data_IF_317304509191
#
_entry.id   IF_317304509191
#
_cell.length_a   1.000
_cell.length_b   1.000
_cell.length_c   1.000
_cell.angle_alpha   90.00
_cell.angle_beta   90.00
_cell.angle_gamma   90.00
#
_symmetry.space_group_name_H-M   'P 1'
#
loop_
_entity.id
_entity.type
_entity.pdbx_description
1 polymer ?
#
# COMPACT_ATOMS: atom_id res chain seq x y z
N UNK A 1 12.52 24.40 -58.19
CA UNK A 1 13.25 23.68 -57.68
C UNK A 1 13.25 22.13 -58.11
N UNK A 2 14.37 21.17 -58.22
CA UNK A 2 14.27 20.06 -58.49
C UNK A 2 13.63 19.10 -57.67
N UNK A 3 12.91 17.78 -57.64
CA UNK A 3 12.73 16.99 -57.28
C UNK A 3 13.51 16.56 -56.33
N UNK A 4 15.01 16.34 -56.29
CA UNK A 4 15.97 15.92 -55.87
C UNK A 4 16.53 16.57 -54.42
N UNK A 5 16.01 18.28 -54.86
CA UNK A 5 16.37 19.23 -54.37
C UNK A 5 15.49 19.35 -52.63
N UNK A 6 14.12 19.00 -53.42
CA UNK A 6 13.46 19.17 -52.40
C UNK A 6 12.89 17.72 -51.34
N UNK A 7 13.31 16.59 -52.04
CA UNK A 7 13.19 15.65 -51.46
C UNK A 7 14.37 15.66 -50.07
N UNK A 8 15.52 16.29 -50.13
CA UNK A 8 16.53 16.18 -49.49
C UNK A 8 16.79 17.08 -48.26
N UNK A 9 15.78 17.85 -48.60
CA UNK A 9 15.46 19.42 -47.70
C UNK A 9 14.58 18.82 -46.86
N UNK A 10 13.38 17.83 -47.11
CA UNK A 10 12.61 17.57 -46.53
C UNK A 10 13.56 16.28 -45.44
N UNK A 11 14.12 15.54 -45.75
CA UNK A 11 14.89 14.47 -45.55
C UNK A 11 16.13 15.24 -43.93
N UNK A 12 16.53 16.48 -44.34
CA UNK A 12 17.05 17.13 -43.89
C UNK A 12 16.04 17.76 -42.38
N UNK A 13 15.17 18.41 -42.90
CA UNK A 13 14.30 19.01 -41.75
C UNK A 13 13.78 17.61 -40.64
N UNK A 14 13.22 16.40 -41.31
CA UNK A 14 12.91 15.13 -40.55
C UNK A 14 13.94 14.46 -40.07
N UNK A 15 14.67 15.13 -39.63
CA UNK A 15 16.33 14.55 -38.80
C UNK A 15 15.83 14.30 -37.76
N UNK A 16 14.72 14.90 -36.67
CA UNK A 16 14.47 14.17 -35.73
C UNK A 16 13.41 13.46 -34.89
N UNK A 17 13.05 12.60 -36.30
CA UNK A 17 12.65 11.48 -36.59
C UNK A 17 13.01 10.22 -36.33
N UNK A 18 12.78 9.26 -35.84
CA UNK A 18 12.91 7.92 -36.38
C UNK A 18 13.40 6.88 -37.91
N UNK A 19 14.67 6.69 -37.91
CA UNK A 19 14.82 6.40 -39.18
C UNK A 19 13.73 5.58 -40.21
N UNK A 20 13.07 5.04 -40.00
CA UNK A 20 12.01 4.16 -40.24
C UNK A 20 10.87 4.94 -40.84
N UNK A 21 10.43 6.24 -40.40
CA UNK A 21 9.11 7.09 -39.48
C UNK A 21 9.46 8.04 -40.92
N UNK A 22 10.90 8.42 -41.24
CA UNK A 22 11.55 9.39 -41.89
C UNK A 22 11.61 8.97 -43.23
N UNK A 23 11.92 7.83 -43.73
CA UNK A 23 11.60 6.99 -45.05
C UNK A 23 10.58 6.96 -45.47
N UNK A 24 9.51 6.53 -44.34
CA UNK A 24 8.03 6.10 -45.12
C UNK A 24 7.45 7.67 -45.97
N UNK A 25 7.90 8.77 -44.30
CA UNK A 25 7.37 9.90 -45.01
C UNK A 25 8.08 10.68 -46.24
N UNK A 26 9.42 10.23 -46.57
CA UNK A 26 9.98 10.44 -48.17
C UNK A 26 9.39 10.10 -49.11
N UNK A 27 9.07 8.79 -49.02
CA UNK A 27 8.72 7.39 -49.94
C UNK A 27 7.16 8.24 -50.39
N UNK A 28 6.12 8.74 -49.29
CA UNK A 28 5.06 8.86 -49.22
C UNK A 28 4.78 10.55 -50.38
N UNK A 29 5.78 11.53 -50.16
CA UNK A 29 6.02 12.77 -50.71
C UNK A 29 6.36 12.14 -52.17
N UNK A 30 7.17 11.74 -52.34
CA UNK A 30 7.76 11.27 -53.44
C UNK A 30 6.84 10.73 -54.25
N UNK A 31 6.17 9.46 -53.86
CA UNK A 31 4.93 8.88 -54.75
C UNK A 31 4.12 10.55 -55.28
N UNK A 32 3.85 11.19 -54.23
CA UNK A 32 2.80 12.08 -54.48
C UNK A 32 3.20 12.84 -55.41
N UNK A 33 4.27 13.39 -55.70
CA UNK A 33 5.21 14.15 -56.48
C UNK A 33 4.99 13.51 -57.85
N UNK A 34 5.18 12.25 -57.75
CA UNK A 34 5.07 11.36 -59.08
C UNK A 34 4.16 11.27 -59.61
N UNK A 35 2.73 11.33 -58.87
CA UNK A 35 1.64 11.17 -59.46
C UNK A 35 0.99 12.47 -60.26
N UNK A 36 1.29 13.44 -59.85
CA UNK A 36 1.04 15.10 -60.04
C UNK A 36 1.87 15.82 -61.12
N UNK A 37 3.45 15.01 -61.55
CA UNK A 37 4.05 14.60 -62.98
C UNK A 37 3.31 13.77 -64.01
N UNK A 38 3.03 13.10 -63.26
CA UNK A 38 1.88 11.42 -64.51
C UNK A 38 1.14 12.54 -64.88
N UNK A 39 0.59 13.40 -63.93
CA UNK A 39 -0.97 14.03 -64.35
C UNK A 39 -0.44 15.23 -64.90
N UNK A 40 0.60 15.76 -65.67
CA UNK A 40 0.93 16.39 -66.92
C UNK A 40 1.44 17.57 -65.91
N UNK A 41 1.34 17.98 -64.84
CA UNK A 41 2.37 19.08 -64.49
C UNK A 41 3.89 19.31 -64.59
N UNK A 42 4.07 20.07 -64.53
CA UNK A 42 5.86 20.57 -64.80
C UNK A 42 6.32 20.29 -63.00
N UNK A 43 7.64 19.70 -63.08
CA UNK A 43 8.17 19.44 -61.85
C UNK A 43 8.32 20.86 -60.73
N UNK A 44 7.81 22.10 -61.44
CA UNK A 44 8.03 23.22 -59.98
C UNK A 44 6.40 23.44 -60.07
N UNK A 45 5.47 23.41 -61.11
CA UNK A 45 4.27 23.00 -60.40
C UNK A 45 4.02 22.07 -59.62
N UNK A 46 4.30 21.12 -59.85
CA UNK A 46 4.02 20.12 -58.57
C UNK A 46 4.72 20.11 -57.09
N UNK A 47 5.81 20.64 -56.87
CA UNK A 47 6.37 21.05 -55.85
C UNK A 47 5.68 22.57 -55.27
N UNK A 48 5.42 23.53 -56.34
CA UNK A 48 4.44 24.50 -55.38
C UNK A 48 3.07 23.80 -54.74
N UNK A 49 2.62 23.07 -55.42
CA UNK A 49 1.27 22.73 -54.71
C UNK A 49 1.76 21.52 -53.53
N UNK A 50 2.98 21.12 -53.49
CA UNK A 50 2.89 19.91 -52.35
C UNK A 50 3.24 21.04 -51.02
N UNK A 51 4.06 22.06 -51.11
CA UNK A 51 3.91 23.07 -50.28
C UNK A 51 5.41 22.58 -49.99
N UNK A 52 6.32 23.71 -49.07
CA UNK A 52 7.31 24.30 -48.71
C UNK A 52 7.54 22.93 -47.49
N UNK A 53 9.29 22.20 -47.50
CA UNK A 53 9.03 21.31 -46.84
C UNK A 53 9.63 21.45 -45.73
N UNK A 54 9.72 22.57 -44.88
CA UNK A 54 9.91 23.06 -43.46
C UNK A 54 8.62 22.98 -42.97
N UNK A 55 7.29 23.77 -43.90
CA UNK A 55 6.21 23.62 -43.32
C UNK A 55 5.60 22.14 -43.23
N UNK A 56 6.11 21.57 -44.00
CA UNK A 56 5.84 19.49 -44.24
C UNK A 56 6.05 19.19 -42.78
N UNK A 57 7.16 19.20 -42.53
CA UNK A 57 8.18 19.23 -41.41
C UNK A 57 7.78 19.55 -39.72
N UNK A 58 7.30 20.40 -39.58
CA UNK A 58 6.68 21.01 -38.74
C UNK A 58 4.99 20.21 -38.36
N UNK A 59 4.58 20.28 -39.53
CA UNK A 59 3.37 19.52 -38.69
C UNK A 59 3.60 18.15 -39.17
N UNK A 60 4.43 17.10 -38.88
CA UNK A 60 4.66 16.09 -39.25
C UNK A 60 5.36 15.76 -37.95
N UNK A 61 6.21 16.80 -37.46
CA UNK A 61 7.28 16.76 -36.39
C UNK A 61 6.69 17.50 -35.20
N UNK A 62 5.67 17.32 -34.19
CA UNK A 62 5.05 17.58 -33.67
C UNK A 62 5.92 18.36 -32.23
N UNK A 63 5.99 19.70 -32.32
CA UNK A 63 7.06 20.44 -31.58
C UNK A 63 6.97 19.99 -29.91
N UNK A 64 8.18 19.29 -30.08
CA UNK A 64 8.31 18.47 -28.40
C UNK A 64 8.55 19.15 -27.37
N UNK A 65 8.16 20.88 -27.68
CA UNK A 65 8.49 21.88 -26.62
C UNK A 65 7.43 22.30 -25.76
N UNK A 66 6.03 22.25 -26.64
CA UNK A 66 5.12 22.28 -25.89
C UNK A 66 4.22 20.63 -25.45
N UNK A 67 4.92 21.09 -23.98
CA UNK A 67 4.29 20.03 -23.35
C UNK A 67 3.06 19.40 -23.56
N UNK A 68 3.23 17.98 -24.36
CA UNK A 68 2.22 17.11 -24.62
C UNK A 68 1.89 16.26 -23.26
N UNK A 69 0.93 16.60 -22.45
CA UNK A 69 0.47 15.96 -21.48
C UNK A 69 0.24 14.73 -21.89
N UNK A 70 0.56 13.48 -21.68
CA UNK A 70 0.29 12.08 -21.74
C UNK A 70 -0.64 11.95 -21.54
N UNK A 71 -1.79 11.34 -22.18
CA UNK A 71 -2.99 10.44 -22.28
C UNK A 71 -3.22 9.96 -21.21
N UNK A 72 -3.79 11.06 -20.14
CA UNK A 72 -5.13 11.26 -19.36
C UNK A 72 -5.52 9.49 -18.83
N UNK A 73 -4.89 8.54 -18.67
CA UNK A 73 -5.31 7.18 -17.61
C UNK A 73 -4.10 6.91 -16.89
N UNK A 74 -2.59 6.71 -17.35
CA UNK A 74 -1.44 6.13 -16.75
C UNK A 74 -0.59 7.20 -15.83
N UNK A 75 -0.85 8.34 -16.60
CA UNK A 75 -0.41 9.48 -15.11
C UNK A 75 -1.01 10.02 -14.14
N UNK A 76 -2.50 9.85 -14.11
CA UNK A 76 -3.20 9.99 -13.04
C UNK A 76 -3.30 8.99 -12.04
N UNK A 77 -2.91 7.45 -12.16
CA UNK A 77 -2.63 6.12 -11.67
C UNK A 77 -0.60 6.49 -11.16
N UNK A 78 -0.05 7.26 -12.05
CA UNK A 78 1.55 6.83 -11.90
C UNK A 78 1.77 8.12 -10.68
N UNK A 79 1.07 9.37 -10.79
CA UNK A 79 1.01 10.53 -9.80
C UNK A 79 0.35 10.05 -8.24
N UNK A 80 -0.80 8.96 -8.75
CA UNK A 80 -1.72 8.68 -7.39
C UNK A 80 -0.79 7.70 -6.74
N UNK A 81 0.33 7.00 -7.34
CA UNK A 81 1.09 5.92 -7.08
C UNK A 81 2.54 6.65 -5.98
N UNK A 82 2.66 8.30 -6.96
CA UNK A 82 4.33 8.42 -6.33
C UNK A 82 3.50 9.54 -4.87
N UNK A 83 2.26 9.89 -5.27
CA UNK A 83 1.82 10.20 -3.95
C UNK A 83 1.58 9.32 -3.15
N UNK A 84 0.71 8.20 -3.71
CA UNK A 84 0.53 7.48 -2.94
C UNK A 84 1.63 6.65 -2.14
N UNK A 85 2.88 6.46 -2.69
CA UNK A 85 4.16 6.21 -2.02
C UNK A 85 4.41 6.90 -0.76
N UNK A 86 4.04 7.50 -0.15
CA UNK A 86 4.10 8.22 1.01
C UNK A 86 2.49 7.95 2.00
N UNK A 87 1.87 8.10 1.39
CA UNK A 87 0.46 7.44 1.89
C UNK A 87 0.21 6.02 1.82
N UNK A 88 0.65 4.80 1.52
CA UNK A 88 1.23 3.85 1.52
C UNK A 88 2.02 3.28 2.50
N UNK A 89 3.17 3.81 3.07
CA UNK A 89 3.77 3.74 3.97
C UNK A 89 3.11 3.94 5.26
N UNK A 90 2.27 5.50 4.89
CA UNK A 90 1.93 5.52 6.42
C UNK A 90 0.48 4.61 6.98
N UNK A 91 0.01 4.17 5.47
CA UNK A 91 -1.22 3.19 5.51
C UNK A 91 -1.30 1.98 6.26
N UNK A 92 0.34 1.57 5.23
CA UNK A 92 0.30 -0.13 6.55
C UNK A 92 1.20 0.18 7.15
N UNK A 93 1.62 1.22 8.11
CA UNK A 93 2.06 1.60 9.49
C UNK A 93 1.01 1.58 10.33
N UNK A 94 0.16 2.08 9.59
CA UNK A 94 -0.98 2.49 10.54
C UNK A 94 -2.07 1.15 10.56
N UNK A 95 -2.00 0.38 9.64
CA UNK A 95 -2.55 -1.39 9.25
C UNK A 95 -1.58 -2.38 10.32
N UNK A 96 -0.39 -2.38 10.99
CA UNK A 96 0.84 -2.98 11.42
C UNK A 96 0.62 -2.12 12.52
N UNK A 97 0.49 -0.97 12.98
CA UNK A 97 0.36 -0.50 14.60
C UNK A 97 -1.62 -1.09 14.94
N UNK A 98 -2.79 -1.13 13.75
CA UNK A 98 -3.94 -1.55 14.57
C UNK A 98 -3.90 -3.11 14.70
N UNK A 99 -3.18 -4.05 14.48
CA UNK A 99 -3.03 -5.29 14.33
C UNK A 99 -2.10 -5.50 15.84
N UNK A 100 -1.02 -4.58 16.00
CA UNK A 100 0.30 -4.73 17.25
C UNK A 100 -1.13 -4.01 18.43
N UNK A 101 -1.91 -3.14 18.10
CA UNK A 101 -3.11 -1.98 19.36
C UNK A 101 -3.69 -3.47 19.62
N UNK A 102 -4.45 -4.47 18.85
CA UNK A 102 -5.37 -5.45 18.89
C UNK A 102 -4.81 -6.57 19.84
N UNK A 103 -3.95 -7.44 19.60
CA UNK A 103 -2.69 -7.80 19.93
C UNK A 103 -2.29 -7.69 21.46
N UNK A 104 -2.10 -6.23 21.94
CA UNK A 104 -1.94 -5.57 22.82
C UNK A 104 -3.04 -5.80 23.87
N UNK A 105 -4.50 -5.26 23.38
CA UNK A 105 -5.82 -5.92 24.03
C UNK A 105 -6.37 -6.79 24.12
N UNK A 106 -5.78 -8.29 23.53
CA UNK A 106 -6.06 -9.26 23.43
C UNK A 106 -5.32 -9.85 24.60
N UNK A 107 -4.01 -9.95 25.24
CA UNK A 107 -3.36 -10.14 25.76
C UNK A 107 -3.77 -8.94 27.53
N UNK A 108 -4.49 -7.81 27.22
CA UNK A 108 -4.06 -7.18 28.48
C UNK A 108 -5.26 -7.65 29.68
N UNK A 109 -6.45 -8.33 29.25
CA UNK A 109 -7.45 -9.30 29.44
C UNK A 109 -6.31 -10.15 30.93
N UNK A 110 -5.43 -11.14 30.37
CA UNK A 110 -4.83 -12.17 30.61
C UNK A 110 -4.04 -11.37 31.85
N UNK A 111 -3.64 -10.40 31.50
CA UNK A 111 -2.39 -9.64 32.44
C UNK A 111 -3.74 -9.05 33.73
N UNK A 112 -4.33 -8.61 33.55
CA UNK A 112 -5.51 -7.75 34.72
C UNK A 112 -5.74 -8.90 35.67
N UNK A 113 -6.33 -10.17 34.81
CA UNK A 113 -6.68 -11.01 35.61
C UNK A 113 -5.89 -11.81 36.88
N UNK A 114 -4.54 -12.22 35.96
CA UNK A 114 -3.40 -12.36 36.87
C UNK A 114 -2.89 -11.48 38.10
N UNK A 115 -2.74 -10.22 37.61
CA UNK A 115 -2.19 -9.07 38.73
C UNK A 115 -3.46 -9.52 39.89
N UNK A 116 -5.06 -9.26 39.39
CA UNK A 116 -5.65 -9.60 40.41
C UNK A 116 -5.78 -10.77 41.32
N UNK A 117 -5.53 -11.58 40.64
CA UNK A 117 -4.75 -13.18 41.49
C UNK A 117 -3.61 -13.05 42.10
N UNK A 118 -2.43 -12.59 41.63
CA UNK A 118 -1.86 -12.01 42.90
C UNK A 118 -2.06 -10.82 43.74
N UNK A 119 -2.63 -9.98 43.73
CA UNK A 119 -3.16 -8.94 44.53
C UNK A 119 -4.15 -9.68 45.78
N UNK A 120 -5.10 -10.42 45.67
CA UNK A 120 -5.84 -11.47 45.97
C UNK A 120 -5.14 -11.99 46.97
N UNK A 121 -3.88 -12.81 46.79
CA UNK A 121 -3.14 -13.93 46.98
C UNK A 121 -2.58 -12.83 48.69
N UNK A 122 -2.20 -11.90 47.72
CA UNK A 122 -0.92 -10.85 48.85
C UNK A 122 -2.08 -10.49 50.26
N UNK A 123 -3.42 -9.86 49.59
CA UNK A 123 -4.07 -9.29 50.56
C UNK A 123 -4.47 -10.86 51.65
N UNK A 124 -4.88 -12.06 51.19
CA UNK A 124 -5.25 -13.06 52.19
C UNK A 124 -3.93 -13.37 53.13
N UNK A 125 -2.46 -13.61 52.58
CA UNK A 125 -1.55 -13.68 53.28
C UNK A 125 -1.48 -12.04 54.89
N UNK A 126 -1.84 -11.23 53.91
CA UNK A 126 -1.67 -9.96 55.26
C UNK A 126 -2.51 -9.66 55.61
N UNK A 127 -3.90 -10.81 55.51
CA UNK A 127 -4.91 -11.03 56.24
C UNK A 127 -5.07 -12.00 57.73
N UNK A 128 -4.13 -13.00 57.10
CA UNK A 128 -4.00 -13.54 58.55
C UNK A 128 -2.87 -13.03 59.33
N UNK A 129 -1.96 -12.07 59.00
CA UNK A 129 -1.27 -11.38 59.91
C UNK A 129 -1.78 -10.36 60.66
N UNK A 130 -2.81 -9.65 60.13
CA UNK A 130 -3.55 -8.57 60.60
C UNK A 130 -4.20 -9.18 61.70
N UNK A 131 -5.06 -10.48 61.36
CA UNK A 131 -6.04 -11.12 62.25
C UNK A 131 -5.03 -11.43 63.82
N UNK A 132 -4.15 -11.55 63.69
CA UNK A 132 -3.02 -12.03 65.04
C UNK A 132 -2.70 -10.37 65.73
N UNK A 133 -2.51 -9.59 64.86
CA UNK A 133 -2.32 -8.29 65.12
C UNK A 133 -3.35 -7.88 66.03
N UNK A 134 -4.69 -7.66 65.96
CA UNK A 134 -6.03 -7.76 65.82
C UNK A 134 -6.67 -8.29 67.29
N UNK A 135 -5.98 -9.45 67.34
CA UNK A 135 -6.72 -10.21 68.60
C UNK A 135 -6.67 -9.76 69.93
N UNK A 136 -5.75 -8.92 70.20
CA UNK A 136 -5.69 -8.46 71.77
C UNK A 136 -6.40 -7.58 72.28
N UNK A 137 -7.19 -6.62 70.77
CA UNK A 137 -8.16 -5.58 70.94
C UNK A 137 -9.78 -5.81 70.82
N UNK A 138 -10.10 -6.70 69.73
CA UNK A 138 -11.52 -7.29 69.75
C UNK A 138 -11.53 -8.39 68.91
N UNK A 139 -11.75 -9.64 69.48
CA UNK A 139 -12.02 -10.64 68.49
C UNK A 139 -12.87 -10.73 67.19
N UNK A 140 -13.82 -10.42 67.26
CA UNK A 140 -14.63 -9.44 66.07
C UNK A 140 -14.10 -9.04 64.97
N UNK A 141 -13.07 -8.02 65.30
CA UNK A 141 -12.17 -7.53 63.87
C UNK A 141 -11.48 -8.69 63.60
N UNK A 142 -10.97 -9.42 64.32
CA UNK A 142 -9.79 -10.53 63.90
C UNK A 142 -10.62 -11.60 63.28
N UNK A 143 -12.13 -12.44 63.56
CA UNK A 143 -12.76 -12.93 63.18
C UNK A 143 -13.12 -12.62 61.31
N UNK A 144 -13.65 -11.02 61.42
CA UNK A 144 -13.99 -10.06 60.57
C UNK A 144 -12.85 -10.12 59.11
N UNK A 145 -11.72 -10.45 59.89
CA UNK A 145 -10.17 -9.87 59.16
C UNK A 145 -9.80 -11.34 58.21
N UNK A 146 -10.35 -12.51 59.25
CA UNK A 146 -9.98 -13.56 58.88
C UNK A 146 -10.90 -14.16 57.36
N UNK A 147 -12.02 -13.39 57.76
CA UNK A 147 -13.53 -13.66 56.66
C UNK A 147 -12.92 -12.74 55.41
N UNK A 148 -12.32 -11.35 55.37
CA UNK A 148 -12.15 -10.72 54.23
C UNK A 148 -10.80 -11.86 53.66
N UNK A 149 -9.85 -12.25 54.49
CA UNK A 149 -8.88 -13.39 54.08
C UNK A 149 -9.09 -14.44 53.03
N UNK A 150 -10.30 -15.42 53.53
CA UNK A 150 -11.00 -16.45 52.92
C UNK A 150 -11.46 -15.92 51.82
N UNK A 151 -12.57 -14.73 51.63
CA UNK A 151 -13.08 -14.10 50.84
C UNK A 151 -12.05 -13.61 49.41
N UNK A 152 -11.33 -13.23 49.82
CA UNK A 152 -9.58 -12.65 48.99
C UNK A 152 -8.98 -14.21 48.14
N UNK A 153 -8.85 -15.08 49.13
CA UNK A 153 -8.66 -16.47 48.39
C UNK A 153 -9.54 -17.04 47.47
N UNK A 154 -10.69 -16.73 47.74
CA UNK A 154 -11.71 -17.36 46.53
C UNK A 154 -11.81 -17.16 45.09
N UNK A 155 -11.83 -15.10 45.52
CA UNK A 155 -11.45 -14.43 44.49
C UNK A 155 -10.26 -14.66 43.68
N UNK A 156 -8.93 -14.81 44.71
CA UNK A 156 -8.11 -15.47 43.56
C UNK A 156 -8.53 -16.55 42.42
N UNK A 157 -8.86 -17.48 43.20
CA UNK A 157 -9.04 -18.81 42.73
C UNK A 157 -10.04 -18.25 41.48
N UNK A 158 -11.24 -18.01 41.51
CA UNK A 158 -11.99 -17.55 40.38
C UNK A 158 -11.20 -16.77 39.57
N UNK A 159 -10.15 -15.83 39.43
CA UNK A 159 -9.21 -14.88 38.98
C UNK A 159 -8.24 -15.84 38.14
N UNK A 160 -7.85 -16.95 39.20
CA UNK A 160 -7.15 -18.11 38.45
C UNK A 160 -7.46 -19.05 36.94
N UNK A 161 -9.11 -19.54 37.96
CA UNK A 161 -9.74 -19.79 36.56
C UNK A 161 -10.27 -19.37 34.83
N UNK A 162 -10.23 -17.94 35.36
CA UNK A 162 -10.71 -16.91 34.78
C UNK A 162 -9.95 -16.64 34.00
N UNK A 163 -8.18 -16.47 33.85
CA UNK A 163 -6.94 -16.37 33.19
C UNK A 163 -6.88 -17.65 32.40
N UNK A 164 -6.73 -19.27 32.81
CA UNK A 164 -6.74 -20.09 32.07
C UNK A 164 -7.66 -20.18 31.19
N UNK A 165 -9.23 -19.83 31.12
CA UNK A 165 -9.96 -19.75 30.49
C UNK A 165 -9.57 -19.03 29.42
N UNK A 166 -9.55 -17.87 29.71
CA UNK A 166 -9.14 -16.86 28.17
C UNK A 166 -7.57 -17.18 27.64
N UNK A 167 -7.00 -17.53 28.48
CA UNK A 167 -5.56 -17.96 27.59
C UNK A 167 -5.80 -19.22 26.71
N UNK A 168 -6.63 -20.15 27.35
CA UNK A 168 -6.94 -21.20 26.16
C UNK A 168 -7.56 -20.84 25.15
N UNK A 169 -8.70 -19.79 25.32
CA UNK A 169 -9.22 -19.42 23.89
C UNK A 169 -8.41 -18.58 23.12
N UNK A 170 -7.78 -18.01 23.45
CA UNK A 170 -6.80 -17.04 22.52
C UNK A 170 -5.90 -17.93 21.84
N UNK A 171 -5.19 -19.27 22.86
CA UNK A 171 -4.21 -19.63 21.82
C UNK A 171 -4.90 -20.85 21.41
N UNK A 172 -6.11 -21.21 21.25
CA UNK A 172 -6.69 -21.76 20.12
C UNK A 172 -7.16 -21.24 19.35
N UNK A 173 -7.64 -20.09 19.21
CA UNK A 173 -7.98 -18.76 18.36
C UNK A 173 -6.32 -18.38 17.54
N UNK A 174 -5.63 -18.39 18.10
CA UNK A 174 -4.15 -17.82 17.24
C UNK A 174 -3.38 -19.20 16.89
N UNK A 175 -3.77 -20.11 17.14
CA UNK A 175 -3.74 -21.51 16.23
C UNK A 175 -4.72 -21.64 15.27
N UNK A 176 -5.79 -21.54 14.96
CA UNK A 176 -6.83 -21.86 14.23
C UNK A 176 -6.42 -20.80 13.41
N UNK A 177 -5.63 -18.99 13.80
CA UNK A 177 -5.41 -18.41 12.87
C UNK A 177 -4.34 -19.07 12.01
N UNK A 178 -3.52 -19.58 12.40
CA UNK A 178 -1.71 -20.12 12.03
C UNK A 178 -2.08 -21.49 10.91
N UNK A 179 -3.29 -22.48 11.47
CA UNK A 179 -3.56 -23.12 10.81
C UNK A 179 -4.51 -22.54 8.79
N UNK A 180 -4.87 -21.62 9.36
CA UNK A 180 -5.49 -20.94 7.96
C UNK A 180 -4.56 -19.76 7.30
N UNK A 181 -3.61 -19.85 7.66
CA UNK A 181 -2.75 -18.86 6.93
C UNK A 181 -1.71 -20.15 6.20
N UNK A 182 -1.48 -21.14 6.96
CA UNK A 182 -0.86 -22.68 5.95
C UNK A 182 -1.83 -22.95 4.71
N UNK A 183 -3.03 -23.07 5.48
CA UNK A 183 -3.65 -23.16 4.29
C UNK A 183 -3.78 -22.33 2.89
N UNK A 184 -4.17 -21.30 3.11
CA UNK A 184 -3.87 -20.24 1.71
C UNK A 184 -2.23 -20.33 1.53
N UNK A 185 -1.20 -20.79 1.63
CA UNK A 185 0.02 -20.47 1.03
C UNK A 185 0.33 -22.15 0.54
N UNK A 186 -0.58 -23.04 0.85
CA UNK A 186 -0.62 -24.49 0.41
C UNK A 186 -1.44 -23.99 -0.97
N UNK A 187 -2.66 -23.23 -1.03
CA UNK A 187 -2.96 -23.19 -1.93
C UNK A 187 -2.44 -21.96 -3.06
N UNK A 188 -1.82 -21.18 -2.83
CA UNK A 188 -1.14 -20.52 -3.81
C UNK A 188 0.24 -21.31 -4.57
N UNK A 189 0.53 -22.54 -3.75
CA UNK A 189 1.49 -22.89 -4.12
C UNK A 189 1.07 -24.37 -5.55
N UNK A 190 -0.03 -24.46 -5.50
CA UNK A 190 -1.04 -25.29 -6.44
C UNK A 190 -1.10 -24.68 -7.62
#
# INVERSE_FOLDING_TARGET
MTKEMFLNDLKRELNNMNRIDREKTIAYYEEMIDDRMESGLSEEAAIQDVGDPKNIAMEIVPDKSKGQWFTGNKLMTSTLLILGCPLWGSLLLAAIALIFSAYIMVWCAPIMTGGLCIGALVNAAASIIGAFILLPGSVGLAVFQVGVGVLSLGLSLLAAIGTCQVVTKVSKATAKLANCTTWIISLVRR
#
